data_IF_138805273935
#
_entry.id   IF_138805273935
#
_cell.length_a   1.000
_cell.length_b   1.000
_cell.length_c   1.000
_cell.angle_alpha   90.00
_cell.angle_beta   90.00
_cell.angle_gamma   90.00
#
_symmetry.space_group_name_H-M   'P 1'
#
loop_
_entity.id
_entity.type
_entity.pdbx_description
1 polymer ?
#
# COMPACT_ATOMS: atom_id res chain seq x y z
N UNK A 1 -2.21 37.37 41.46
CA UNK A 1 -2.83 36.94 40.66
C UNK A 1 -1.86 36.46 39.93
N UNK A 2 -1.00 35.62 39.62
CA UNK A 2 -0.02 35.36 38.80
C UNK A 2 -0.30 33.60 38.40
N UNK A 3 -1.12 33.10 38.51
CA UNK A 3 -1.64 31.48 38.85
C UNK A 3 -2.62 31.09 37.58
N UNK A 4 -3.38 32.41 37.36
CA UNK A 4 -4.21 32.05 36.09
C UNK A 4 -3.66 32.14 34.98
N UNK A 5 -2.54 32.72 34.68
CA UNK A 5 -1.68 33.38 33.34
C UNK A 5 -1.38 31.68 33.14
N UNK A 6 -0.89 30.71 33.85
CA UNK A 6 -0.27 29.65 33.71
C UNK A 6 -0.90 28.98 33.31
N UNK A 7 -2.36 28.56 33.42
CA UNK A 7 -3.65 27.69 32.75
C UNK A 7 -3.86 28.37 31.71
N UNK A 8 -3.79 29.73 31.43
CA UNK A 8 -4.30 29.66 29.54
C UNK A 8 -3.08 29.07 28.94
N UNK A 9 -1.92 28.89 29.26
CA UNK A 9 -0.57 28.63 28.39
C UNK A 9 -0.99 27.10 28.10
N UNK A 10 -1.74 26.16 28.99
CA UNK A 10 -1.57 24.38 28.49
C UNK A 10 -3.30 24.30 27.67
N UNK A 11 -3.42 25.25 26.69
CA UNK A 11 -4.26 25.03 26.20
C UNK A 11 -3.79 24.96 24.56
N UNK A 12 -3.00 25.39 24.86
CA UNK A 12 -2.01 25.33 23.03
C UNK A 12 -1.63 24.13 23.13
N UNK A 13 -2.67 22.80 23.24
CA UNK A 13 -2.39 21.63 22.17
C UNK A 13 -2.56 21.50 20.86
N UNK A 14 -1.31 21.78 20.47
CA UNK A 14 -1.24 22.04 19.15
C UNK A 14 -1.75 20.48 18.57
N UNK A 15 -3.32 20.31 18.10
CA UNK A 15 -3.84 19.29 16.89
C UNK A 15 -2.74 19.40 16.05
N UNK A 16 -1.27 18.53 16.23
CA UNK A 16 -1.00 18.09 14.66
C UNK A 16 -1.22 17.31 14.54
N UNK A 17 -2.20 17.63 13.18
CA UNK A 17 -2.76 16.67 12.27
C UNK A 17 -1.86 16.19 11.52
N UNK A 18 -1.09 14.98 11.58
CA UNK A 18 -0.17 13.99 11.05
C UNK A 18 -1.34 13.80 10.01
N UNK A 19 -1.22 13.42 9.17
CA UNK A 19 -1.76 12.50 7.35
C UNK A 19 -0.21 11.62 7.86
N UNK A 20 -1.45 10.22 8.59
CA UNK A 20 -0.31 8.95 8.62
C UNK A 20 -0.35 7.88 7.61
N UNK A 21 0.56 7.83 7.21
CA UNK A 21 0.89 6.96 5.97
C UNK A 21 1.40 5.78 7.13
N UNK A 22 -0.06 4.71 6.81
CA UNK A 22 0.66 3.41 7.66
C UNK A 22 0.32 2.13 6.50
N UNK A 23 1.92 1.57 6.42
CA UNK A 23 2.28 0.59 5.31
C UNK A 23 2.49 -0.97 6.31
N UNK A 24 1.68 -1.91 5.77
CA UNK A 24 1.42 -3.23 5.94
C UNK A 24 2.22 -4.62 4.56
N UNK A 25 3.13 -4.89 4.99
CA UNK A 25 3.81 -6.27 4.52
C UNK A 25 2.75 -7.39 4.77
N UNK A 26 2.50 -7.93 3.11
CA UNK A 26 2.06 -9.15 3.15
C UNK A 26 1.93 -10.38 2.64
N UNK A 27 2.47 -11.26 2.92
CA UNK A 27 2.36 -12.50 2.31
C UNK A 27 1.40 -13.23 2.32
N UNK A 28 0.87 -13.32 0.71
CA UNK A 28 -0.68 -13.56 0.29
C UNK A 28 0.06 -15.15 -0.96
N UNK A 29 -0.64 -15.96 -0.19
CA UNK A 29 -0.60 -17.46 -0.82
C UNK A 29 -1.75 -17.15 -2.06
N UNK A 30 -1.64 -17.78 -3.24
CA UNK A 30 -2.63 -17.38 -4.13
C UNK A 30 -3.85 -18.30 -4.41
N UNK A 31 -4.96 -18.38 -5.00
CA UNK A 31 -5.77 -19.10 -4.61
C UNK A 31 -6.24 -19.41 -6.29
N UNK A 32 -5.66 -18.29 -7.10
CA UNK A 32 -6.09 -18.50 -9.06
C UNK A 32 -4.64 -18.00 -9.41
N UNK A 33 -4.06 -18.19 -10.82
CA UNK A 33 -3.03 -17.95 -11.45
C UNK A 33 -2.90 -16.18 -11.47
N UNK A 34 -2.22 -15.69 -11.45
CA UNK A 34 -2.16 -14.32 -11.84
C UNK A 34 -2.53 -13.97 -13.18
N UNK A 35 -3.40 -12.86 -13.11
CA UNK A 35 -3.45 -12.59 -14.62
C UNK A 35 -3.20 -10.94 -14.57
N UNK A 36 -2.46 -10.61 -16.28
CA UNK A 36 -1.74 -9.79 -16.77
C UNK A 36 -2.53 -9.19 -17.73
N UNK A 37 -2.97 -7.91 -17.59
CA UNK A 37 -3.50 -7.05 -18.54
C UNK A 37 -2.55 -5.64 -18.89
N UNK A 38 -2.25 -5.61 -20.43
CA UNK A 38 -1.49 -4.61 -21.10
C UNK A 38 -2.16 -3.40 -21.42
N UNK A 39 -1.29 -2.50 -21.28
CA UNK A 39 -2.54 -1.19 -21.56
C UNK A 39 -1.53 0.10 -22.15
N UNK A 40 -1.69 0.61 -23.03
CA UNK A 40 -0.70 1.22 -24.15
C UNK A 40 -1.63 2.67 -23.27
N UNK A 41 -0.32 3.70 -22.94
CA UNK A 41 -0.79 4.85 -22.40
C UNK A 41 0.29 6.21 -22.98
N UNK A 42 -0.83 6.43 -23.94
CA UNK A 42 0.17 8.08 -24.83
C UNK A 42 0.05 9.07 -23.60
N UNK A 43 1.14 9.36 -23.50
CA UNK A 43 1.54 10.67 -22.85
C UNK A 43 1.30 11.77 -24.17
N UNK A 44 0.13 12.85 -23.28
CA UNK A 44 0.10 13.90 -24.21
C UNK A 44 1.78 14.92 -24.52
N UNK A 45 1.49 14.64 -25.96
CA UNK A 45 2.67 15.71 -26.83
C UNK A 45 3.07 15.24 -27.90
N UNK A 46 3.93 16.29 -28.48
CA UNK A 46 3.94 15.81 -29.92
C UNK A 46 4.74 14.81 -30.76
N UNK A 47 5.15 14.19 -29.97
CA UNK A 47 5.41 12.72 -30.51
C UNK A 47 5.12 11.44 -29.30
N UNK A 48 4.53 10.74 -29.86
CA UNK A 48 3.47 9.59 -29.57
C UNK A 48 5.09 8.86 -28.89
N UNK A 49 4.96 8.96 -27.81
CA UNK A 49 5.69 8.25 -26.20
C UNK A 49 4.85 7.41 -25.95
N UNK A 50 4.79 5.85 -26.48
CA UNK A 50 3.57 4.87 -26.04
C UNK A 50 4.27 4.22 -24.85
N UNK A 51 3.92 4.51 -23.73
CA UNK A 51 4.12 3.91 -22.67
C UNK A 51 3.43 2.75 -22.52
N UNK A 52 4.54 1.22 -22.23
CA UNK A 52 2.97 0.35 -21.95
C UNK A 52 3.24 -0.28 -20.70
N UNK A 53 2.35 -0.06 -19.79
CA UNK A 53 1.60 -0.45 -18.63
C UNK A 53 1.07 -1.81 -18.41
N UNK A 54 1.55 -2.67 -17.29
CA UNK A 54 0.83 -3.83 -17.15
C UNK A 54 0.08 -3.87 -15.99
N UNK A 55 -1.12 -4.48 -16.07
CA UNK A 55 -1.80 -4.36 -14.65
C UNK A 55 -2.22 -6.26 -14.13
N UNK A 56 -1.30 -6.36 -13.32
CA UNK A 56 -1.51 -7.83 -12.68
C UNK A 56 -2.53 -7.67 -11.50
N UNK A 57 -3.50 -8.65 -11.89
CA UNK A 57 -5.09 -9.21 -10.85
C UNK A 57 -4.43 -10.20 -10.15
N UNK A 58 -4.61 -10.39 -8.85
CA UNK A 58 -4.09 -11.72 -7.84
C UNK A 58 -5.97 -11.69 -7.32
N UNK A 59 -5.81 -13.12 -6.58
CA UNK A 59 -6.71 -13.34 -5.39
C UNK A 59 -6.01 -14.26 -5.03
N UNK A 60 -6.05 -14.21 -3.63
CA UNK A 60 -5.26 -15.01 -2.50
C UNK A 60 -5.64 -14.91 -1.09
N UNK A 61 -5.17 -15.77 0.00
CA UNK A 61 -5.18 -15.27 1.18
C UNK A 61 -4.04 -15.08 1.70
N UNK A 62 -4.11 -14.49 2.68
CA UNK A 62 -3.61 -13.82 3.60
C UNK A 62 -2.77 -14.58 4.83
N UNK A 63 -1.56 -14.90 4.94
CA UNK A 63 -0.63 -16.17 5.44
C UNK A 63 -0.12 -15.48 6.40
N UNK A 64 0.87 -14.51 6.36
CA UNK A 64 1.69 -13.35 7.11
C UNK A 64 1.12 -11.78 7.13
N UNK A 65 1.02 -10.90 7.73
CA UNK A 65 1.04 -9.52 7.52
C UNK A 65 1.90 -8.94 8.79
N UNK A 66 2.69 -7.80 8.73
CA UNK A 66 3.66 -7.33 9.29
C UNK A 66 3.68 -6.13 9.12
N UNK A 67 3.53 -5.24 10.10
CA UNK A 67 3.73 -3.61 9.99
C UNK A 67 5.39 -3.41 9.37
N UNK A 68 4.93 -2.13 8.21
CA UNK A 68 6.30 -2.17 7.42
C UNK A 68 7.06 -0.95 7.76
N UNK A 69 5.87 0.14 8.14
CA UNK A 69 6.28 1.26 8.29
C UNK A 69 6.13 1.98 9.92
N UNK A 70 5.90 3.17 10.25
CA UNK A 70 5.13 3.65 11.42
C UNK A 70 3.29 3.23 11.17
N UNK A 71 3.04 1.96 11.24
CA UNK A 71 1.96 1.39 11.33
C UNK A 71 1.06 1.81 12.85
N UNK A 72 0.45 2.86 13.11
CA UNK A 72 -0.02 3.09 14.46
C UNK A 72 -0.72 2.30 14.61
N UNK A 73 -1.50 1.21 13.57
CA UNK A 73 -2.25 0.33 13.43
C UNK A 73 -1.50 -0.91 13.08
N UNK A 74 -2.43 -1.91 13.96
CA UNK A 74 -1.76 -3.70 13.40
C UNK A 74 -2.21 -3.50 12.05
N UNK A 75 -2.05 -4.58 12.15
CA UNK A 75 -1.64 -5.31 10.35
C UNK A 75 -2.63 -6.58 10.60
N UNK A 76 -2.39 -6.95 11.59
CA UNK A 76 -3.58 -7.98 11.97
C UNK A 76 -5.26 -8.45 11.22
N UNK A 77 -5.41 -7.41 11.29
CA UNK A 77 -6.91 -7.58 10.89
C UNK A 77 -6.82 -8.27 9.20
N UNK A 78 -5.39 -8.35 8.37
CA UNK A 78 -5.78 -9.00 7.05
C UNK A 78 -5.26 -9.99 7.15
N UNK A 79 -5.02 -11.23 8.37
CA UNK A 79 -4.17 -12.57 8.32
C UNK A 79 -5.67 -13.20 8.43
N UNK A 80 -5.57 -14.17 7.26
CA UNK A 80 -6.59 -15.18 7.05
C UNK A 80 -7.77 -14.70 6.23
N UNK A 81 -7.39 -13.28 5.81
CA UNK A 81 -8.45 -12.63 5.30
C UNK A 81 -8.18 -12.94 2.91
N UNK A 82 -9.34 -12.92 2.62
CA UNK A 82 -9.11 -13.38 1.20
C UNK A 82 -9.07 -12.08 0.53
N UNK A 83 -7.73 -11.37 0.08
CA UNK A 83 -7.64 -10.18 -1.02
C UNK A 83 -8.01 -10.23 -2.25
N UNK A 84 -8.15 -10.07 -3.22
CA UNK A 84 -8.97 -9.91 -4.56
C UNK A 84 -8.57 -8.59 -5.27
N UNK A 85 -7.68 -8.36 -5.51
CA UNK A 85 -6.83 -6.83 -6.47
C UNK A 85 -6.14 -6.68 -7.25
N UNK A 86 -5.15 -5.47 -7.75
CA UNK A 86 -4.98 -5.65 -8.98
C UNK A 86 -3.63 -4.51 -8.71
N UNK A 87 -2.71 -5.09 -9.24
CA UNK A 87 -1.35 -3.34 -9.14
C UNK A 87 -0.74 -3.47 -10.89
N UNK A 88 -0.28 -2.25 -10.64
CA UNK A 88 0.39 -1.78 -12.13
C UNK A 88 2.33 -2.40 -11.66
N UNK A 89 2.50 -3.33 -12.63
CA UNK A 89 4.16 -3.38 -12.59
C UNK A 89 4.87 -3.22 -13.93
N UNK A 90 5.86 -3.23 -13.39
CA UNK A 90 6.71 -3.00 -15.09
C UNK A 90 7.00 -4.02 -15.99
N UNK A 91 6.95 -4.57 -15.41
CA UNK A 91 7.05 -6.19 -16.72
C UNK A 91 5.81 -7.11 -16.73
N UNK A 92 5.56 -6.91 -18.30
CA UNK A 92 4.23 -8.20 -18.60
C UNK A 92 4.50 -9.63 -18.75
N UNK A 93 6.12 -10.09 -18.11
CA UNK A 93 6.40 -11.62 -18.09
C UNK A 93 5.90 -12.33 -16.43
N UNK A 94 5.67 -10.72 -15.41
CA UNK A 94 4.81 -11.55 -14.14
C UNK A 94 3.88 -12.86 -14.13
N UNK A 95 4.18 -13.62 -14.16
CA UNK A 95 3.10 -14.93 -13.56
C UNK A 95 3.53 -15.31 -12.76
N UNK A 96 2.72 -15.60 -11.46
CA UNK A 96 2.48 -16.11 -10.58
C UNK A 96 1.52 -17.39 -10.31
N UNK A 97 1.34 -18.41 -10.17
CA UNK A 97 0.69 -19.57 -10.06
C UNK A 97 -0.22 -20.11 -8.85
N UNK A 98 -0.96 -20.55 -9.24
CA UNK A 98 -2.20 -20.61 -7.88
C UNK A 98 -1.09 -21.67 -6.96
N UNK A 99 -1.22 -21.63 -5.94
CA UNK A 99 -0.57 -21.93 -4.52
C UNK A 99 0.50 -21.05 -4.18
N UNK A 100 1.32 -20.30 -4.88
CA UNK A 100 2.61 -19.69 -4.70
C UNK A 100 2.33 -18.78 -4.23
N UNK A 101 3.21 -18.42 -3.39
CA UNK A 101 3.67 -17.11 -2.21
C UNK A 101 4.13 -15.59 -2.95
N UNK A 102 3.65 -15.16 -3.16
CA UNK A 102 3.68 -13.31 -3.57
C UNK A 102 3.78 -12.38 -2.31
N UNK A 103 4.75 -11.53 -1.81
CA UNK A 103 4.97 -10.79 -1.03
C UNK A 103 4.01 -9.43 -1.85
N UNK A 104 3.51 -8.66 -1.33
CA UNK A 104 2.76 -7.19 -1.56
C UNK A 104 3.01 -6.13 0.02
N UNK A 105 2.92 -4.94 -0.44
CA UNK A 105 3.54 -4.07 0.35
C UNK A 105 1.50 -3.52 0.40
N UNK A 106 0.79 -3.10 1.61
CA UNK A 106 -0.15 -2.37 1.46
C UNK A 106 0.01 -1.17 2.11
N UNK A 107 -0.37 0.31 1.17
CA UNK A 107 -0.31 1.25 1.44
C UNK A 107 -1.76 1.60 2.04
N UNK A 108 -1.73 2.63 3.30
CA UNK A 108 -2.93 2.56 3.76
C UNK A 108 -3.38 4.52 4.15
N UNK A 109 -4.04 4.82 3.29
CA UNK A 109 -3.66 6.25 3.71
C UNK A 109 -5.17 6.78 4.46
N UNK A 110 -4.89 7.09 5.06
CA UNK A 110 -5.75 7.58 6.06
C UNK A 110 -6.35 9.34 5.16
N UNK A 111 -7.76 9.48 4.52
CA UNK A 111 -8.35 10.38 4.34
C UNK A 111 -8.90 11.07 5.04
N UNK A 112 -8.50 12.14 6.29
CA UNK A 112 -9.60 12.20 7.66
C UNK A 112 -9.78 14.52 6.93
N UNK A 113 -10.01 14.10 5.08
CA UNK A 113 -10.81 15.55 5.24
C UNK A 113 -12.21 15.86 5.46
N UNK A 114 -12.42 16.43 6.48
CA UNK A 114 -13.39 17.83 7.00
C UNK A 114 -15.17 17.02 7.21
N UNK A 115 -15.17 16.47 7.77
CA UNK A 115 -16.80 16.84 8.71
C UNK A 115 -17.94 16.02 8.56
N UNK A 116 -18.56 15.05 8.81
CA UNK A 116 -19.41 14.58 9.84
C UNK A 116 -20.32 13.95 9.06
N UNK A 117 -19.30 12.57 8.58
CA UNK A 117 -20.17 11.45 8.50
C UNK A 117 -19.16 10.42 8.89
N UNK A 118 -18.95 9.23 10.01
CA UNK A 118 -18.30 8.67 10.10
C UNK A 118 -17.69 7.38 8.96
N UNK A 119 -17.52 7.81 8.34
CA UNK A 119 -16.69 6.95 7.26
C UNK A 119 -14.93 7.37 6.84
N UNK A 120 -14.23 6.81 7.78
CA UNK A 120 -13.18 6.53 7.28
C UNK A 120 -12.75 5.87 5.99
N UNK A 121 -12.20 6.70 4.85
CA UNK A 121 -12.31 6.39 3.88
C UNK A 121 -10.88 5.87 3.66
N UNK A 122 -10.14 4.40 3.57
CA UNK A 122 -8.81 3.83 3.39
C UNK A 122 -8.73 4.05 1.76
N UNK A 123 -7.93 4.45 1.40
CA UNK A 123 -6.99 3.94 0.03
C UNK A 123 -6.27 3.20 0.17
N UNK A 124 -6.81 2.40 -0.46
CA UNK A 124 -5.54 0.99 -0.42
C UNK A 124 -4.68 1.09 -1.94
N UNK A 125 -2.99 1.13 -1.41
CA UNK A 125 -2.37 1.42 -2.72
C UNK A 125 -1.51 -0.22 -2.57
N UNK A 126 -1.12 -1.56 -4.17
CA UNK A 126 -0.77 -2.37 -3.78
C UNK A 126 0.29 -2.69 -4.37
N UNK A 127 1.47 -2.73 -4.04
CA UNK A 127 2.72 -2.91 -4.48
C UNK A 127 3.26 -4.40 -4.16
N UNK A 128 4.08 -5.08 -5.46
CA UNK A 128 4.41 -6.33 -5.70
C UNK A 128 6.18 -5.93 -4.76
N UNK A 129 6.77 -6.69 -3.43
CA UNK A 129 7.88 -6.46 -3.13
C UNK A 129 9.06 -7.85 -3.74
N UNK A 130 9.66 -7.08 -4.09
CA UNK A 130 11.13 -8.10 -5.16
C UNK A 130 11.63 -8.80 -4.59
N UNK A 131 11.95 -9.88 -4.52
CA UNK A 131 13.37 -10.25 -3.92
C UNK A 131 14.44 -9.44 -3.93
N UNK A 132 15.11 -8.79 -2.91
CA UNK A 132 16.26 -8.37 -2.73
C UNK A 132 16.99 -8.93 -3.22
N UNK A 133 17.85 -8.47 -4.50
CA UNK A 133 18.83 -9.45 -5.45
C UNK A 133 20.25 -9.13 -4.26
N UNK A 134 20.70 -10.72 -3.95
CA UNK A 134 22.02 -10.61 -3.17
C UNK A 134 22.82 -10.24 -4.51
N UNK A 135 23.16 -9.02 -4.91
CA UNK A 135 24.15 -8.59 -5.70
C UNK A 135 25.91 -9.09 -5.68
N UNK A 136 26.12 -10.18 -5.46
CA UNK A 136 27.63 -10.73 -5.65
C UNK A 136 28.13 -9.72 -6.74
N UNK A 137 28.84 -9.14 -5.28
CA UNK A 137 29.82 -8.12 -5.87
C UNK A 137 31.15 -8.96 -6.44
N UNK A 138 31.32 -9.53 -7.09
CA UNK A 138 32.36 -10.27 -7.67
C UNK A 138 33.81 -9.09 -7.75
N UNK A 139 35.03 -9.31 -6.38
CA UNK A 139 35.75 -8.40 -6.97
C UNK A 139 36.91 -8.89 -7.53
#
# INVERSE_FOLDING_TARGET
MKIVLLLMLSIITHNTYASYINSCDLVVKLLEDTTVKSFQVYKEGFIPNVDEKHLISFKGLVKKASVADRADSDCQHYMGTVLKNSFFYPLASFKAKKGQKIKINVLIKDFRETSKSDQVTYSILITLLEPKSKTKIIF
#
